data_IF_794704324641
#
_entry.id   IF_794704324641
#
_cell.length_a   1.000
_cell.length_b   1.000
_cell.length_c   1.000
_cell.angle_alpha   90.00
_cell.angle_beta   90.00
_cell.angle_gamma   90.00
#
_symmetry.space_group_name_H-M   'P 1'
#
loop_
_entity.id
_entity.type
_entity.pdbx_description
1 polymer ?
#
# COMPACT_ATOMS: atom_id res chain seq x y z
N UNK A 1 -24.74 17.88 12.65
CA UNK A 1 -23.12 17.07 12.15
C UNK A 1 -22.26 18.34 12.08
N UNK A 2 -20.96 18.07 12.69
CA UNK A 2 -19.91 18.81 12.78
C UNK A 2 -19.24 18.99 11.37
N UNK A 3 -19.35 20.30 10.80
CA UNK A 3 -18.46 20.64 9.67
C UNK A 3 -17.35 21.17 9.85
N UNK A 4 -16.25 20.79 9.15
CA UNK A 4 -14.83 20.98 8.59
C UNK A 4 -14.30 21.99 7.40
N UNK A 5 -13.53 22.56 7.23
CA UNK A 5 -12.66 23.14 6.15
C UNK A 5 -11.74 21.92 5.43
N UNK A 6 -11.14 22.47 4.57
CA UNK A 6 -10.48 21.17 3.59
C UNK A 6 -8.68 20.71 4.48
N UNK A 7 -8.66 21.53 5.68
CA UNK A 7 -7.52 21.11 6.49
C UNK A 7 -8.24 20.21 7.86
N UNK A 8 -9.50 20.10 7.74
CA UNK A 8 -9.90 19.18 8.59
C UNK A 8 -10.47 20.19 10.01
N UNK A 9 -10.37 21.31 9.89
CA UNK A 9 -10.00 22.23 11.35
C UNK A 9 -12.10 22.52 11.28
N UNK A 10 -12.51 22.70 12.55
CA UNK A 10 -13.65 22.40 12.92
C UNK A 10 -14.55 24.07 13.01
N UNK A 11 -15.23 23.93 11.67
CA UNK A 11 -15.97 25.61 11.86
C UNK A 11 -17.66 25.48 12.41
N UNK A 12 -17.93 24.68 12.90
CA UNK A 12 -19.42 24.54 13.49
C UNK A 12 -20.38 23.26 13.50
N UNK A 13 -21.59 23.57 13.88
CA UNK A 13 -22.38 22.27 13.22
C UNK A 13 -23.21 22.95 12.42
N UNK A 14 -23.81 22.38 11.47
CA UNK A 14 -25.01 21.86 10.63
C UNK A 14 -25.88 21.13 10.52
N UNK A 15 -27.05 21.60 10.23
CA UNK A 15 -28.65 20.67 10.28
C UNK A 15 -28.65 19.59 8.97
N UNK A 16 -27.97 18.11 9.02
CA UNK A 16 -28.68 17.41 7.15
C UNK A 16 -29.52 17.73 7.57
N UNK A 17 -30.12 18.21 5.91
CA UNK A 17 -31.40 18.28 5.47
C UNK A 17 -32.08 17.08 4.60
N UNK A 18 -31.12 16.39 4.05
CA UNK A 18 -30.97 15.77 2.57
C UNK A 18 -30.14 14.60 2.17
N UNK A 19 -30.41 13.56 1.93
CA UNK A 19 -29.17 12.83 1.75
C UNK A 19 -29.65 12.04 0.09
N UNK A 20 -29.19 12.14 -0.41
CA UNK A 20 -29.31 11.72 -1.88
C UNK A 20 -27.99 10.59 -2.88
N UNK A 21 -28.16 9.69 -3.49
CA UNK A 21 -27.44 9.10 -4.35
C UNK A 21 -26.53 10.40 -5.21
N UNK A 22 -25.42 10.25 -5.63
CA UNK A 22 -24.97 10.85 -6.98
C UNK A 22 -25.59 10.03 -8.38
N UNK A 23 -25.11 11.20 -9.27
CA UNK A 23 -26.01 10.34 -10.28
C UNK A 23 -24.91 9.72 -10.91
N UNK A 24 -25.08 8.49 -11.64
CA UNK A 24 -24.08 8.13 -12.66
C UNK A 24 -23.21 6.75 -12.30
N UNK A 25 -24.41 6.08 -11.12
CA UNK A 25 -24.36 4.68 -10.91
C UNK A 25 -22.84 4.68 -9.65
N UNK A 26 -22.03 5.58 -9.02
CA UNK A 26 -21.29 5.50 -8.22
C UNK A 26 -21.98 5.36 -6.82
N UNK A 27 -21.52 4.66 -5.73
CA UNK A 27 -21.51 4.93 -4.52
C UNK A 27 -21.27 6.24 -3.38
N UNK A 28 -21.43 7.29 -3.82
CA UNK A 28 -21.40 8.55 -3.81
C UNK A 28 -22.68 8.80 -3.08
N UNK A 29 -22.80 9.22 -1.62
CA UNK A 29 -23.92 9.85 -1.34
C UNK A 29 -23.71 10.89 -0.70
N UNK A 30 -24.40 12.23 -1.60
CA UNK A 30 -24.32 13.57 -1.46
C UNK A 30 -25.12 14.02 -0.59
N UNK A 31 -24.62 15.15 0.55
CA UNK A 31 -25.55 15.68 1.85
C UNK A 31 -26.28 17.21 1.68
N UNK A 32 -26.97 17.23 1.77
CA UNK A 32 -27.19 18.86 1.57
C UNK A 32 -27.94 19.12 3.21
N UNK A 33 -26.78 20.35 3.49
CA UNK A 33 -26.55 20.55 5.09
C UNK A 33 -27.18 21.95 4.99
N UNK A 34 -27.77 22.39 5.91
CA UNK A 34 -28.02 23.79 6.18
C UNK A 34 -27.22 24.32 7.19
N UNK A 35 -26.18 25.45 7.40
CA UNK A 35 -25.12 26.40 8.02
C UNK A 35 -25.61 27.34 8.18
N UNK A 36 -24.58 28.02 9.29
CA UNK A 36 -24.68 29.73 8.95
C UNK A 36 -23.71 30.35 7.85
N UNK A 37 -24.28 31.51 7.44
CA UNK A 37 -23.72 32.12 5.99
C UNK A 37 -21.86 32.23 6.17
N UNK A 38 -21.73 32.35 7.46
CA UNK A 38 -20.24 32.50 7.09
C UNK A 38 -19.01 31.16 7.50
N UNK A 39 -19.83 30.09 7.40
CA UNK A 39 -19.22 28.86 7.06
C UNK A 39 -19.18 28.18 6.09
N UNK A 40 -20.21 28.09 5.26
CA UNK A 40 -21.28 27.63 4.53
C UNK A 40 -20.10 27.56 3.24
N UNK A 41 -19.65 28.85 2.96
CA UNK A 41 -18.07 28.62 2.08
C UNK A 41 -16.89 28.03 2.11
N UNK A 42 -16.96 27.75 3.28
CA UNK A 42 -15.84 26.91 3.78
C UNK A 42 -16.17 25.48 3.83
N UNK A 43 -17.12 25.00 4.26
CA UNK A 43 -17.49 23.67 4.77
C UNK A 43 -16.88 22.71 3.35
N UNK A 44 -16.16 21.94 3.85
CA UNK A 44 -15.59 21.05 2.63
C UNK A 44 -15.90 19.74 2.74
N UNK A 45 -15.77 19.38 4.55
CA UNK A 45 -16.19 17.91 4.79
C UNK A 45 -17.64 17.98 6.16
N UNK A 46 -17.58 16.85 6.57
CA UNK A 46 -18.57 16.37 7.71
C UNK A 46 -17.52 15.26 8.59
N UNK A 47 -17.42 15.92 10.16
CA UNK A 47 -16.57 14.83 11.04
C UNK A 47 -17.93 13.90 11.54
N UNK A 48 -17.50 12.52 11.14
CA UNK A 48 -18.24 11.05 11.51
C UNK A 48 -17.89 10.45 12.99
N UNK A 49 -16.55 10.79 13.13
CA UNK A 49 -16.02 10.31 14.27
C UNK A 49 -15.55 10.97 15.17
N UNK A 50 -16.01 10.81 16.70
CA UNK A 50 -14.82 12.17 17.37
C UNK A 50 -13.30 12.35 17.50
N UNK A 51 -12.49 12.94 17.88
CA UNK A 51 -11.30 13.47 17.78
C UNK A 51 -10.46 12.36 18.22
N UNK A 52 -10.84 11.93 19.29
CA UNK A 52 -9.88 10.42 19.94
C UNK A 52 -10.10 9.87 18.96
N UNK A 53 -10.97 9.16 17.93
CA UNK A 53 -11.04 7.99 17.68
C UNK A 53 -9.75 8.18 16.29
N UNK A 54 -10.47 9.56 15.27
CA UNK A 54 -9.96 9.82 14.20
C UNK A 54 -8.16 10.35 14.61
N UNK A 55 -8.01 10.77 15.79
CA UNK A 55 -6.34 10.82 16.13
C UNK A 55 -5.10 10.13 15.53
N UNK A 56 -4.37 10.86 14.65
CA UNK A 56 -3.15 10.03 14.39
C UNK A 56 -2.59 8.77 15.36
N UNK A 57 -2.05 7.92 14.79
CA UNK A 57 -1.55 6.72 15.99
C UNK A 57 0.49 8.08 16.37
N UNK A 58 0.33 8.17 17.14
CA UNK A 58 1.65 9.06 17.61
C UNK A 58 3.15 8.09 16.76
N UNK A 59 3.40 7.25 16.58
CA UNK A 59 3.83 5.80 15.96
C UNK A 59 2.85 5.24 14.86
N UNK A 60 3.67 5.23 13.81
CA UNK A 60 3.29 3.42 12.71
C UNK A 60 3.12 2.36 13.51
N UNK A 61 2.51 1.79 13.43
CA UNK A 61 2.17 0.02 14.34
C UNK A 61 3.20 -0.50 13.60
N UNK A 62 4.06 -1.04 14.22
CA UNK A 62 5.34 -1.75 13.68
C UNK A 62 4.46 -3.84 14.22
N UNK A 63 3.96 -4.31 13.22
CA UNK A 63 3.47 -5.19 13.64
C UNK A 63 4.50 -6.72 12.63
N UNK A 64 4.76 -7.35 13.85
CA UNK A 64 5.75 -8.06 12.74
C UNK A 64 4.62 -9.34 11.69
N UNK A 65 5.34 -9.52 10.90
CA UNK A 65 5.04 -10.61 9.78
C UNK A 65 4.78 -11.66 10.48
N UNK A 66 3.85 -12.20 10.50
CA UNK A 66 4.29 -13.91 10.88
C UNK A 66 4.63 -14.97 10.02
N UNK A 67 5.13 -15.69 10.34
CA UNK A 67 5.47 -16.85 9.45
C UNK A 67 5.05 -17.44 8.62
N UNK A 68 3.58 -17.70 8.40
CA UNK A 68 3.24 -17.97 7.63
C UNK A 68 2.55 -16.87 6.43
N UNK A 69 2.82 -15.98 6.65
CA UNK A 69 2.60 -15.03 5.62
C UNK A 69 3.30 -14.87 4.35
N UNK A 70 2.56 -14.73 3.46
CA UNK A 70 2.25 -14.86 1.89
C UNK A 70 3.61 -13.83 1.81
N UNK A 71 4.99 -14.00 1.44
CA UNK A 71 5.72 -12.43 0.80
C UNK A 71 5.51 -12.28 -0.24
N UNK A 72 6.20 -13.46 -1.24
CA UNK A 72 5.85 -13.97 -3.03
C UNK A 72 4.56 -14.24 -3.11
N UNK A 73 3.95 -13.67 -3.97
CA UNK A 73 2.47 -14.10 -4.33
C UNK A 73 2.18 -15.56 -4.97
N UNK A 74 2.91 -15.15 -6.08
CA UNK A 74 3.24 -15.97 -7.34
C UNK A 74 3.94 -17.21 -7.11
N UNK A 75 4.64 -17.34 -6.52
CA UNK A 75 5.57 -18.12 -6.02
C UNK A 75 5.04 -18.71 -4.99
N UNK A 76 4.08 -18.40 -4.24
CA UNK A 76 3.62 -19.30 -2.41
C UNK A 76 4.98 -18.97 -1.61
N UNK A 77 5.92 -17.98 -1.35
CA UNK A 77 6.19 -17.91 -0.83
C UNK A 77 6.35 -17.25 0.63
N UNK A 78 6.70 -18.04 1.85
CA UNK A 78 6.08 -17.76 3.00
C UNK A 78 7.42 -16.68 3.43
N UNK A 79 7.05 -15.74 4.76
CA UNK A 79 7.92 -14.70 5.80
C UNK A 79 9.27 -16.32 6.40
N UNK A 80 8.30 -17.01 6.42
CA UNK A 80 9.23 -17.77 7.77
C UNK A 80 10.33 -18.57 7.00
N UNK A 81 10.17 -19.03 5.47
CA UNK A 81 10.70 -19.86 4.80
C UNK A 81 11.76 -18.82 4.09
N UNK A 82 11.61 -17.17 4.05
CA UNK A 82 12.62 -16.39 4.06
C UNK A 82 13.58 -16.25 5.15
N UNK A 83 13.53 -16.40 6.67
CA UNK A 83 14.01 -15.77 7.59
C UNK A 83 14.98 -17.31 7.91
N UNK A 84 14.34 -18.28 7.42
CA UNK A 84 15.46 -19.11 7.63
C UNK A 84 16.62 -19.70 7.56
N UNK A 85 16.65 -18.80 5.99
CA UNK A 85 17.66 -18.77 4.79
C UNK A 85 18.80 -17.66 5.10
N UNK A 86 17.71 -16.18 5.50
CA UNK A 86 18.40 -15.14 6.25
C UNK A 86 19.70 -15.82 7.57
N UNK A 87 18.76 -16.65 8.43
CA UNK A 87 19.47 -16.94 9.41
C UNK A 87 20.49 -18.31 9.36
N UNK A 88 20.33 -18.81 8.22
CA UNK A 88 21.34 -19.67 7.87
C UNK A 88 22.52 -18.72 6.89
N UNK A 89 22.85 -17.39 7.08
CA UNK A 89 23.46 -17.11 6.64
C UNK A 89 23.88 -16.06 5.44
N UNK A 90 22.35 -16.43 4.54
CA UNK A 90 22.12 -15.43 3.38
C UNK A 90 22.39 -14.29 3.58
N UNK A 91 22.72 -13.72 2.49
CA UNK A 91 23.32 -12.37 2.63
C UNK A 91 23.26 -11.85 0.73
N UNK A 92 22.77 -12.25 -0.20
CA UNK A 92 22.25 -12.36 -1.06
C UNK A 92 21.03 -12.64 -1.37
N UNK A 93 20.40 -11.40 -2.04
CA UNK A 93 18.30 -11.40 -2.16
C UNK A 93 18.88 -12.49 -3.99
N UNK A 94 19.60 -12.52 -4.57
CA UNK A 94 19.61 -13.06 -5.59
C UNK A 94 19.85 -14.44 -5.70
N UNK A 95 20.56 -14.64 -4.48
CA UNK A 95 21.28 -16.12 -4.18
C UNK A 95 19.58 -16.64 -3.28
N UNK A 96 19.01 -15.83 -2.68
CA UNK A 96 18.25 -16.15 -1.92
C UNK A 96 16.90 -16.58 -2.76
N UNK A 97 16.55 -15.92 -4.06
CA UNK A 97 15.57 -15.54 -5.28
C UNK A 97 15.99 -17.06 -5.74
N UNK A 98 17.21 -17.88 -5.72
CA UNK A 98 17.38 -18.85 -6.31
C UNK A 98 17.08 -19.99 -5.93
N UNK A 99 16.85 -19.88 -4.38
CA UNK A 99 16.87 -20.85 -3.14
C UNK A 99 15.37 -20.75 -2.83
N UNK A 100 14.33 -19.94 -3.01
CA UNK A 100 13.37 -19.84 -2.55
C UNK A 100 12.08 -19.55 -3.59
N UNK A 101 12.69 -19.17 -4.99
CA UNK A 101 12.35 -18.50 -5.69
C UNK A 101 11.41 -17.44 -6.00
N UNK A 102 11.41 -16.52 -4.38
CA UNK A 102 11.06 -15.43 -4.32
C UNK A 102 11.51 -14.14 -5.36
N UNK A 103 10.90 -13.80 -6.14
CA UNK A 103 11.24 -12.66 -7.27
C UNK A 103 10.84 -13.29 -8.53
N UNK A 104 10.85 -14.47 -8.81
CA UNK A 104 10.46 -15.10 -10.09
C UNK A 104 9.42 -15.15 -10.68
N UNK A 105 8.07 -14.47 -10.30
CA UNK A 105 6.91 -14.48 -10.57
C UNK A 105 6.77 -13.78 -12.15
N UNK A 106 5.53 -13.76 -12.52
CA UNK A 106 5.05 -12.72 -13.61
C UNK A 106 5.15 -11.15 -13.33
N UNK A 107 5.45 -10.99 -11.72
CA UNK A 107 5.50 -9.83 -11.19
C UNK A 107 7.00 -9.28 -11.24
N UNK A 108 7.71 -9.74 -11.69
CA UNK A 108 9.39 -9.69 -11.81
C UNK A 108 9.69 -9.26 -10.12
N UNK A 109 9.21 -9.73 -9.55
CA UNK A 109 9.35 -9.28 -7.97
C UNK A 109 9.22 -7.75 -7.49
N UNK A 110 8.28 -7.19 -8.51
CA UNK A 110 8.01 -5.85 -7.51
C UNK A 110 6.97 -5.66 -6.48
N UNK A 111 5.87 -6.94 -6.32
CA UNK A 111 5.36 -6.75 -5.25
C UNK A 111 5.94 -7.43 -3.86
N UNK A 112 7.17 -8.47 -3.70
CA UNK A 112 7.61 -8.71 -2.97
C UNK A 112 9.00 -8.07 -2.19
N UNK A 113 9.74 -7.54 -3.45
CA UNK A 113 11.02 -7.08 -3.08
C UNK A 113 10.84 -6.02 -1.57
N UNK A 114 9.93 -5.21 -1.84
CA UNK A 114 10.01 -3.95 -0.54
C UNK A 114 9.50 -5.27 0.82
N UNK A 115 8.76 -6.25 0.78
CA UNK A 115 8.73 -7.32 1.71
C UNK A 115 9.97 -7.99 2.18
N UNK A 116 10.60 -8.20 1.34
CA UNK A 116 11.87 -8.94 1.60
C UNK A 116 13.07 -8.28 2.22
N UNK A 117 13.15 -6.57 1.86
CA UNK A 117 13.66 -6.04 2.08
C UNK A 117 13.41 -5.46 3.63
N UNK A 118 12.28 -5.38 4.32
CA UNK A 118 11.53 -5.53 5.56
C UNK A 118 11.88 -6.56 6.18
N UNK A 119 11.41 -7.77 5.96
CA UNK A 119 11.98 -9.45 6.62
C UNK A 119 13.59 -9.13 6.96
N UNK A 120 14.29 -8.43 6.10
CA UNK A 120 15.99 -8.21 6.47
C UNK A 120 16.11 -7.54 7.60
N UNK A 121 15.48 -6.19 7.27
CA UNK A 121 14.94 -5.28 8.52
C UNK A 121 14.50 -6.12 10.06
N UNK A 122 13.85 -6.55 10.31
CA UNK A 122 13.21 -7.37 11.23
C UNK A 122 13.77 -8.51 11.64
N UNK A 123 14.70 -9.09 11.09
CA UNK A 123 16.27 -10.14 11.42
C UNK A 123 16.91 -9.38 12.03
N UNK A 124 17.17 -8.05 12.24
CA UNK A 124 18.44 -7.50 12.09
C UNK A 124 19.55 -6.70 11.37
N UNK A 125 19.14 -7.72 10.03
CA UNK A 125 20.51 -7.32 9.11
C UNK A 125 20.71 -6.12 8.70
N UNK A 126 21.85 -5.28 8.36
CA UNK A 126 21.98 -4.07 8.37
C UNK A 126 21.46 -3.81 6.32
N UNK A 127 20.99 -3.24 6.03
CA UNK A 127 21.14 -2.93 4.26
C UNK A 127 22.30 -2.89 3.52
N UNK A 128 23.97 -2.33 4.15
CA UNK A 128 24.85 -2.70 3.90
C UNK A 128 25.45 -3.67 3.61
N UNK A 129 24.76 -5.00 4.57
CA UNK A 129 25.47 -6.26 4.38
C UNK A 129 24.53 -7.38 3.39
N UNK A 130 23.49 -6.37 2.78
CA UNK A 130 22.76 -7.01 1.94
C UNK A 130 22.84 -7.06 0.31
N UNK A 131 23.16 -7.91 -0.44
CA UNK A 131 23.28 -7.81 -1.68
C UNK A 131 21.81 -7.58 -2.45
N UNK A 132 21.15 -6.38 -2.86
CA UNK A 132 19.89 -6.50 -3.36
C UNK A 132 19.67 -7.18 -4.68
N UNK A 133 18.58 -7.49 -5.40
CA UNK A 133 18.08 -8.09 -6.45
C UNK A 133 18.49 -7.20 -7.50
N UNK A 134 18.67 -8.00 -8.66
CA UNK A 134 19.27 -7.25 -9.91
C UNK A 134 18.28 -6.82 -10.50
N UNK A 135 18.09 -5.28 -10.77
CA UNK A 135 17.07 -4.91 -11.71
C UNK A 135 17.26 -5.10 -13.46
N UNK A 136 16.46 -5.81 -13.81
CA UNK A 136 16.38 -6.33 -15.23
C UNK A 136 15.55 -5.31 -16.39
N UNK A 137 15.76 -5.13 -17.37
CA UNK A 137 15.06 -3.90 -18.10
C UNK A 137 13.81 -3.81 -18.47
N UNK A 138 13.45 -5.25 -18.74
CA UNK A 138 11.93 -5.51 -19.18
C UNK A 138 10.64 -5.26 -17.39
N UNK A 139 10.58 -4.27 -17.76
CA UNK A 139 9.38 -3.69 -16.69
C UNK A 139 8.09 -4.52 -16.83
N UNK A 140 7.94 -5.18 -18.10
CA UNK A 140 6.40 -6.00 -17.65
C UNK A 140 6.90 -7.19 -18.90
N UNK A 141 6.28 -7.86 -18.83
CA UNK A 141 6.11 -9.22 -20.01
C UNK A 141 5.87 -8.60 -20.93
N UNK A 142 6.62 -8.90 -22.06
CA UNK A 142 6.44 -8.33 -23.45
C UNK A 142 6.66 -9.34 -24.54
N UNK A 143 5.67 -9.48 -25.41
CA UNK A 143 5.65 -10.48 -26.61
C UNK A 143 6.68 -10.39 -27.59
N UNK A 144 7.53 -11.23 -27.83
CA UNK A 144 8.60 -11.23 -28.28
C UNK A 144 8.93 -10.46 -30.16
N UNK A 145 7.59 -10.41 -30.57
CA UNK A 145 7.73 -9.76 -31.89
C UNK A 145 7.95 -7.98 -31.54
N UNK A 146 7.46 -7.30 -30.56
CA UNK A 146 8.17 -5.95 -30.60
C UNK A 146 9.33 -5.90 -30.42
N UNK A 147 10.25 -6.65 -30.21
CA UNK A 147 11.53 -6.39 -30.31
C UNK A 147 12.15 -6.98 -31.95
N UNK A 148 11.25 -7.57 -32.49
CA UNK A 148 11.50 -8.00 -34.16
C UNK A 148 10.99 -6.87 -35.11
N UNK A 149 10.70 -6.15 -34.73
CA UNK A 149 9.98 -5.00 -35.58
C UNK A 149 8.90 -5.03 -35.83
N UNK A 150 8.22 -6.36 -35.41
CA UNK A 150 6.64 -6.59 -35.49
C UNK A 150 5.66 -5.33 -34.95
N UNK A 151 4.72 -4.21 -35.18
CA UNK A 151 3.70 -3.73 -34.53
C UNK A 151 2.66 -4.75 -35.25
N UNK A 152 1.98 -4.86 -33.56
CA UNK A 152 0.64 -5.70 -33.84
C UNK A 152 -0.34 -4.94 -34.89
N UNK A 153 -0.97 -5.65 -35.98
CA UNK A 153 -2.16 -5.12 -36.21
C UNK A 153 -3.24 -4.99 -35.54
#
# INVERSE_FOLDING_TARGET
MDLVDREGAHLGRGVLLRTREAPGGVKTVLLRIRTSPDIAARAAGVRIQGESVASPEPAPRTLPLQDDAIVCRCERVTAGAIRRHLREGVRDLNELKTLTRAGFGACGGKTCRTLLARIVREEGIPPSEIEPLTERPLFAETPLGFFCGRCEE
#
